data_IF_982170326038
#
_entry.id   IF_982170326038
#
_cell.length_a   1.000
_cell.length_b   1.000
_cell.length_c   1.000
_cell.angle_alpha   90.00
_cell.angle_beta   90.00
_cell.angle_gamma   90.00
#
_symmetry.space_group_name_H-M   'P 1'
#
loop_
_entity.id
_entity.type
_entity.pdbx_description
1 polymer ?
#
# COMPACT_ATOMS: atom_id res chain seq x y z
N UNK A 1 -2.97 -32.18 2.20
CA UNK A 1 -3.27 -31.61 3.82
C UNK A 1 -4.01 -30.16 3.77
N UNK A 2 -5.06 -30.20 4.24
CA UNK A 2 -5.45 -28.56 4.64
C UNK A 2 -4.80 -28.29 6.09
N UNK A 3 -4.09 -27.36 5.64
CA UNK A 3 -3.18 -26.33 6.85
C UNK A 3 -4.54 -26.27 7.68
N UNK A 4 -4.54 -26.21 9.05
CA UNK A 4 -5.43 -25.53 9.52
C UNK A 4 -5.16 -24.06 10.08
N UNK A 5 -5.55 -22.89 8.50
CA UNK A 5 -5.23 -21.95 8.53
C UNK A 5 -5.80 -21.05 9.57
N UNK A 6 -5.06 -20.23 10.69
CA UNK A 6 -5.08 -19.81 11.60
C UNK A 6 -5.26 -17.66 11.13
N UNK A 7 -7.33 -17.84 10.69
CA UNK A 7 -7.67 -17.20 10.44
C UNK A 7 -6.30 -15.61 11.01
N UNK A 8 -6.83 -15.63 12.31
CA UNK A 8 -6.16 -14.54 13.30
C UNK A 8 -4.60 -14.49 12.30
N UNK A 9 -3.85 -15.17 11.99
CA UNK A 9 -2.51 -15.19 12.00
C UNK A 9 -2.62 -14.44 10.87
N UNK A 10 -3.50 -14.76 9.29
CA UNK A 10 -3.46 -14.75 8.13
C UNK A 10 -4.21 -12.54 8.15
N UNK A 11 -4.94 -12.76 9.50
CA UNK A 11 -5.34 -10.74 9.24
C UNK A 11 -3.98 -9.98 10.24
N UNK A 12 -3.28 -10.64 10.32
CA UNK A 12 -2.12 -9.94 11.33
C UNK A 12 -0.81 -10.13 9.99
N UNK A 13 -1.00 -10.57 8.88
CA UNK A 13 -0.15 -10.98 7.79
C UNK A 13 -0.72 -9.39 7.18
N UNK A 14 -1.96 -9.43 6.97
CA UNK A 14 -2.76 -8.92 6.01
C UNK A 14 -2.17 -7.34 6.49
N UNK A 15 -2.75 -7.27 7.63
CA UNK A 15 -2.73 -5.60 8.33
C UNK A 15 -0.70 -5.20 8.37
N UNK A 16 -0.54 -6.33 8.34
CA UNK A 16 1.18 -5.72 8.58
C UNK A 16 1.40 -5.28 6.30
N UNK A 17 1.30 -6.33 6.09
CA UNK A 17 1.44 -5.81 4.42
C UNK A 17 0.77 -4.40 3.98
N UNK A 18 -0.45 -4.57 4.77
CA UNK A 18 -1.00 -2.50 4.47
C UNK A 18 -0.08 -2.01 4.82
N UNK A 19 0.41 -2.15 6.20
CA UNK A 19 0.98 -0.96 6.76
C UNK A 19 2.34 -0.26 6.07
N UNK A 20 3.52 -1.90 5.93
CA UNK A 20 4.21 -2.00 4.79
C UNK A 20 4.02 -1.00 3.29
N UNK A 21 2.23 -0.80 3.21
CA UNK A 21 2.75 -0.45 1.48
C UNK A 21 2.21 0.98 1.91
N UNK A 22 1.33 1.93 3.08
CA UNK A 22 1.55 2.68 3.24
C UNK A 22 2.87 3.71 4.01
N UNK A 23 3.48 2.50 4.39
CA UNK A 23 4.49 3.08 4.75
C UNK A 23 5.69 3.33 3.69
N UNK A 24 5.85 2.20 2.57
CA UNK A 24 6.38 3.37 1.39
C UNK A 24 5.99 4.11 0.38
N UNK A 25 4.73 4.28 0.11
CA UNK A 25 4.03 5.18 -0.32
C UNK A 25 4.29 6.54 0.57
N UNK A 26 5.33 6.79 1.41
CA UNK A 26 5.50 8.50 2.34
C UNK A 26 6.62 9.02 1.24
N UNK A 27 7.29 7.82 0.12
CA UNK A 27 8.00 8.48 -0.98
C UNK A 27 7.36 9.35 -1.81
N UNK A 28 5.85 8.94 -1.87
CA UNK A 28 5.17 10.14 -2.83
C UNK A 28 4.75 11.22 -2.10
N UNK A 29 4.50 11.16 -0.88
CA UNK A 29 3.72 12.11 0.04
C UNK A 29 4.35 13.00 0.70
N UNK A 30 5.48 13.37 0.56
CA UNK A 30 6.58 13.71 1.10
C UNK A 30 6.90 13.52 2.45
N UNK A 31 6.80 12.75 2.62
CA UNK A 31 7.69 11.84 3.87
C UNK A 31 6.20 11.35 4.70
N UNK A 32 4.61 11.57 4.55
CA UNK A 32 3.72 12.29 5.47
C UNK A 32 3.58 10.31 5.18
N UNK A 33 2.75 9.73 5.90
CA UNK A 33 2.01 8.50 5.99
C UNK A 33 0.61 8.59 6.08
N UNK A 34 -0.05 8.21 4.66
CA UNK A 34 -1.45 8.57 5.22
C UNK A 34 -2.38 7.61 5.85
N UNK A 35 -1.75 6.76 6.58
CA UNK A 35 -2.53 5.48 7.40
C UNK A 35 -2.68 6.46 8.60
N UNK A 36 -3.85 6.83 8.96
CA UNK A 36 -4.07 6.87 10.44
C UNK A 36 -4.25 5.95 11.58
N UNK A 37 -4.78 4.79 10.80
CA UNK A 37 -4.80 3.58 11.73
C UNK A 37 -5.18 2.36 11.15
N UNK A 38 -4.75 1.32 11.60
CA UNK A 38 -5.25 0.10 11.29
C UNK A 38 -5.76 -1.09 12.19
N UNK A 39 -6.89 -1.93 12.17
CA UNK A 39 -6.98 -2.86 13.73
C UNK A 39 -8.09 -4.37 12.75
N UNK A 40 -7.53 -4.92 13.34
CA UNK A 40 -8.23 -6.48 13.19
C UNK A 40 -9.47 -6.39 14.33
N UNK A 41 -10.94 -6.99 13.41
CA UNK A 41 -12.27 -7.05 14.01
C UNK A 41 -12.61 -8.60 14.09
N UNK A 42 -13.86 -9.13 14.76
CA UNK A 42 -14.57 -10.27 14.66
C UNK A 42 -13.56 -11.32 14.27
N UNK A 43 -12.58 -11.85 15.84
CA UNK A 43 -12.30 -12.87 15.28
C UNK A 43 -10.53 -12.97 13.93
N UNK A 44 -10.70 -11.87 12.95
CA UNK A 44 -9.34 -12.14 12.01
C UNK A 44 -10.28 -11.92 10.53
N UNK A 45 -11.49 -11.92 10.85
CA UNK A 45 -12.48 -11.68 9.39
C UNK A 45 -12.55 -10.39 9.07
N UNK A 46 -12.25 -9.47 10.05
CA UNK A 46 -12.64 -7.93 9.66
C UNK A 46 -11.43 -7.41 9.61
N UNK A 47 -10.96 -6.45 8.84
CA UNK A 47 -9.69 -5.07 8.96
C UNK A 47 -10.44 -4.12 8.70
N UNK A 48 -10.22 -3.04 9.11
CA UNK A 48 -10.70 -1.86 10.05
C UNK A 48 -9.70 -0.94 9.74
N UNK A 49 -9.82 0.32 8.61
CA UNK A 49 -8.26 1.21 8.68
C UNK A 49 -9.07 2.59 8.15
N UNK A 50 -8.14 3.48 8.70
CA UNK A 50 -8.98 4.67 8.26
C UNK A 50 -7.35 5.87 7.48
N UNK A 51 -7.77 6.58 6.67
CA UNK A 51 -6.77 7.18 6.22
C UNK A 51 -7.09 8.75 6.97
N UNK A 52 -6.03 9.53 6.41
CA UNK A 52 -5.77 11.05 7.30
C UNK A 52 -6.25 11.47 6.12
N UNK A 53 -7.19 12.90 6.36
CA UNK A 53 -8.15 13.54 6.09
C UNK A 53 -9.27 13.06 5.18
N UNK A 54 -9.48 11.76 5.66
CA UNK A 54 -11.03 11.10 5.17
C UNK A 54 -11.61 11.01 6.66
N UNK A 55 -12.90 11.28 6.22
CA UNK A 55 -14.59 11.42 7.31
C UNK A 55 -14.41 9.86 7.91
N UNK A 56 -14.87 8.52 6.81
CA UNK A 56 -15.40 7.64 7.00
C UNK A 56 -14.13 6.56 7.21
N UNK A 57 -14.76 5.75 7.89
CA UNK A 57 -13.43 4.44 8.38
C UNK A 57 -13.81 3.41 7.22
N UNK A 58 -12.89 2.57 6.56
CA UNK A 58 -13.07 1.53 5.23
C UNK A 58 -13.06 0.32 6.26
N UNK A 59 -13.75 -0.96 6.28
CA UNK A 59 -13.99 -2.05 6.74
C UNK A 59 -14.08 -2.96 5.49
N UNK A 60 -13.38 -3.93 5.91
CA UNK A 60 -12.76 -5.05 4.51
C UNK A 60 -12.67 -6.61 5.00
N UNK A 61 -13.59 -7.40 4.42
CA UNK A 61 -13.55 -8.64 4.80
C UNK A 61 -12.40 -8.77 4.61
N UNK A 62 -11.58 -10.06 5.14
CA UNK A 62 -10.38 -10.38 5.06
C UNK A 62 -10.39 -11.51 3.35
N UNK A 63 -11.56 -11.94 2.91
CA UNK A 63 -11.70 -12.93 1.97
C UNK A 63 -11.60 -11.62 0.38
N UNK A 64 -11.30 -10.54 1.16
CA UNK A 64 -11.83 -9.06 -0.01
C UNK A 64 -10.78 -8.25 0.30
N UNK A 65 -9.84 -8.46 0.99
CA UNK A 65 -8.87 -7.69 1.64
C UNK A 65 -7.84 -6.89 0.29
N UNK A 66 -7.54 -7.57 -0.53
CA UNK A 66 -6.72 -7.08 -1.71
C UNK A 66 -7.41 -6.14 -2.59
N UNK A 67 -8.74 -5.90 -3.01
CA UNK A 67 -9.58 -4.51 -3.48
C UNK A 67 -9.23 -3.42 -2.64
N UNK A 68 -8.66 -3.20 -1.42
CA UNK A 68 -8.22 -2.34 -1.36
C UNK A 68 -6.77 -1.25 -1.95
N UNK A 69 -6.09 -2.67 -2.21
CA UNK A 69 -4.75 -1.97 -2.88
C UNK A 69 -5.39 -1.87 -4.90
N UNK A 70 -5.87 -2.95 -5.25
CA UNK A 70 -6.88 -3.06 -6.65
C UNK A 70 -6.80 -1.96 -6.92
N UNK A 71 -8.01 -0.72 -5.89
CA UNK A 71 -7.98 0.25 -6.83
C UNK A 71 -7.33 1.65 -7.02
N UNK A 72 -6.44 0.69 -5.74
CA UNK A 72 -4.95 2.18 -6.22
C UNK A 72 -4.17 1.48 -7.25
N UNK A 73 -4.09 0.79 -7.31
CA UNK A 73 -2.95 -0.03 -8.42
C UNK A 73 -2.97 -0.31 -9.49
N UNK A 74 -5.08 -0.97 -9.76
CA UNK A 74 -5.35 -0.80 -11.34
C UNK A 74 -6.39 0.11 -11.99
N UNK A 75 -6.46 1.13 -10.52
CA UNK A 75 -7.16 2.29 -11.07
C UNK A 75 -9.00 1.82 -11.02
N UNK A 76 -9.75 2.56 -11.85
CA UNK A 76 -10.82 2.60 -12.39
C UNK A 76 -11.54 2.60 -13.30
N UNK A 77 -12.19 1.71 -14.13
CA UNK A 77 -12.97 1.35 -15.01
C UNK A 77 -11.56 2.40 -16.25
N UNK A 78 -11.86 3.00 -17.16
CA UNK A 78 -11.19 4.07 -17.93
C UNK A 78 -10.02 4.62 -17.71
N UNK A 79 -10.12 4.95 -16.02
CA UNK A 79 -8.91 5.61 -15.62
C UNK A 79 -7.96 4.59 -15.08
N UNK A 80 -6.92 5.63 -15.51
CA UNK A 80 -5.35 4.79 -14.82
C UNK A 80 -5.69 4.84 -13.31
N UNK A 81 -4.36 4.07 -13.25
CA UNK A 81 -4.28 4.68 -11.40
C UNK A 81 -3.28 5.52 -10.91
N UNK A 82 -3.62 6.36 -10.43
CA UNK A 82 -3.21 7.76 -9.85
C UNK A 82 -1.69 7.28 -9.35
N UNK A 83 -1.49 6.18 -8.83
CA UNK A 83 -0.46 5.90 -8.31
C UNK A 83 0.58 5.73 -8.81
N UNK A 84 1.03 4.88 -9.95
CA UNK A 84 1.50 4.39 -11.41
C UNK A 84 2.09 6.01 -11.95
N UNK A 85 0.84 7.07 -12.48
CA UNK A 85 0.68 8.56 -12.79
C UNK A 85 1.61 9.10 -11.58
N UNK A 86 1.49 9.10 -10.40
CA UNK A 86 2.51 10.23 -9.60
C UNK A 86 3.83 9.25 -9.66
N UNK A 87 3.97 8.04 -9.38
CA UNK A 87 5.06 7.86 -9.36
C UNK A 87 6.13 7.98 -11.13
N UNK A 88 5.34 8.49 -12.30
CA UNK A 88 6.10 8.60 -13.46
C UNK A 88 6.48 9.91 -13.56
N UNK A 89 5.53 10.75 -12.69
CA UNK A 89 5.55 12.33 -12.33
C UNK A 89 6.64 12.24 -11.48
N UNK A 90 6.55 12.16 -10.72
CA UNK A 90 7.77 11.82 -9.75
C UNK A 90 9.20 11.49 -10.20
N UNK A 91 9.43 10.63 -11.19
CA UNK A 91 10.52 10.16 -11.86
C UNK A 91 10.59 11.18 -13.32
N UNK A 92 10.20 12.53 -13.31
CA UNK A 92 10.58 13.13 -14.37
C UNK A 92 11.54 13.83 -14.21
N UNK A 93 12.29 14.36 -15.72
CA UNK A 93 13.78 14.35 -15.22
C UNK A 93 13.82 15.98 -14.71
N UNK A 94 12.71 16.84 -14.51
CA UNK A 94 12.95 17.92 -14.39
C UNK A 94 12.63 17.92 -12.81
N UNK A 95 11.66 17.09 -12.27
CA UNK A 95 11.20 16.48 -10.80
C UNK A 95 12.24 16.37 -9.77
N UNK A 96 13.16 15.17 -10.71
CA UNK A 96 14.08 14.65 -10.20
C UNK A 96 15.71 15.16 -10.18
N UNK A 97 15.92 16.68 -10.80
CA UNK A 97 16.79 17.39 -11.13
C UNK A 97 16.39 18.39 -9.56
N UNK A 98 15.19 19.20 -9.72
CA UNK A 98 14.34 19.97 -8.46
C UNK A 98 15.12 19.11 -7.10
N UNK A 99 14.72 17.59 -7.11
CA UNK A 99 14.79 17.33 -5.84
C UNK A 99 16.39 16.92 -5.41
N UNK A 100 17.36 16.83 -6.29
CA UNK A 100 18.84 16.62 -6.35
C UNK A 100 19.34 17.88 -5.68
N UNK A 101 18.89 18.88 -6.19
CA UNK A 101 19.17 20.78 -5.55
C UNK A 101 18.39 21.02 -4.38
N UNK A 102 17.55 19.82 -3.69
CA UNK A 102 17.14 21.14 -2.59
C UNK A 102 17.29 19.30 -1.47
N UNK A 103 17.29 18.48 -1.56
CA UNK A 103 17.99 17.39 -0.83
C UNK A 103 18.93 17.12 -0.48
N UNK A 104 19.66 16.44 1.01
CA UNK A 104 20.88 16.13 0.75
C UNK A 104 20.84 14.63 0.05
N UNK A 105 22.51 14.48 0.14
CA UNK A 105 22.85 13.20 -0.95
C UNK A 105 22.15 11.95 -0.42
N UNK A 106 22.21 11.86 0.60
CA UNK A 106 21.39 10.91 1.29
C UNK A 106 19.77 10.45 1.33
N UNK A 107 19.24 11.54 1.70
CA UNK A 107 17.72 12.01 1.57
C UNK A 107 17.39 11.38 -0.22
N UNK A 108 18.53 12.19 -1.00
CA UNK A 108 18.08 12.10 -2.60
C UNK A 108 18.14 10.68 -3.28
N UNK A 109 19.22 9.74 -2.33
CA UNK A 109 19.52 8.64 -3.01
C UNK A 109 18.37 7.68 -2.04
N UNK A 110 18.04 7.49 -1.21
CA UNK A 110 16.57 7.69 -0.64
C UNK A 110 15.38 7.88 -0.89
N UNK A 111 14.91 8.48 -1.67
CA UNK A 111 14.07 9.07 -2.27
C UNK A 111 13.80 8.15 -3.93
N UNK A 112 14.86 8.64 -4.34
CA UNK A 112 15.03 7.58 -5.81
C UNK A 112 15.35 6.24 -5.82
N UNK A 113 15.80 5.64 -5.13
CA UNK A 113 15.87 4.28 -4.63
C UNK A 113 14.18 4.18 -4.17
N UNK A 114 13.71 4.51 -3.68
CA UNK A 114 11.92 4.26 -2.92
C UNK A 114 11.35 4.22 -3.92
N UNK A 115 11.26 5.62 -4.87
CA UNK A 115 10.90 5.28 -6.32
C UNK A 115 10.50 4.18 -7.44
N UNK A 116 11.66 3.96 -7.17
CA UNK A 116 11.90 2.48 -8.21
C UNK A 116 11.58 1.09 -7.49
N UNK A 117 11.33 1.02 -6.49
CA UNK A 117 11.35 -0.19 -5.65
C UNK A 117 9.61 0.05 -5.17
N UNK A 118 9.09 1.22 -4.83
CA UNK A 118 7.75 1.04 -4.94
C UNK A 118 6.91 0.59 -5.61
N UNK A 119 6.80 0.18 -6.77
CA UNK A 119 6.15 -0.41 -8.07
C UNK A 119 6.09 -1.72 -7.68
N UNK A 120 6.98 -2.41 -7.44
CA UNK A 120 7.63 -4.00 -7.26
C UNK A 120 6.85 -4.25 -6.32
N UNK A 121 7.43 -3.69 -5.02
CA UNK A 121 6.84 -4.08 -3.31
C UNK A 121 5.11 -3.88 -3.64
N UNK A 122 4.71 -2.78 -3.88
CA UNK A 122 3.33 -3.07 -4.38
C UNK A 122 2.65 -4.01 -4.48
N UNK A 123 3.30 -4.51 -6.00
CA UNK A 123 2.40 -5.68 -6.78
C UNK A 123 2.91 -7.02 -6.30
N UNK A 124 3.44 -7.00 -5.38
CA UNK A 124 3.99 -8.34 -4.20
C UNK A 124 3.22 -8.68 -3.16
N UNK A 125 2.95 -7.17 -2.53
CA UNK A 125 2.03 -7.29 -1.45
C UNK A 125 0.49 -7.35 -2.06
N UNK A 126 -0.38 -6.82 -3.09
CA UNK A 126 -0.73 -6.95 -3.90
C UNK A 126 -1.32 -8.46 -4.33
N UNK A 127 0.06 -9.01 -4.60
CA UNK A 127 -0.59 -10.59 -4.99
C UNK A 127 -0.50 -11.33 -3.65
N UNK A 128 0.76 -10.92 -2.45
CA UNK A 128 0.08 -11.57 -1.41
C UNK A 128 -1.26 -11.57 -0.46
N UNK A 129 -1.65 -10.43 -0.97
CA UNK A 129 -3.36 -9.87 0.00
C UNK A 129 -4.14 -11.17 -1.06
N UNK A 130 -4.12 -11.49 -2.38
CA UNK A 130 -4.75 -12.24 -3.08
C UNK A 130 -4.61 -13.31 -2.72
N UNK A 131 -3.31 -13.54 -2.33
CA UNK A 131 -3.17 -15.91 -1.62
C UNK A 131 -4.07 -15.54 -0.29
N UNK A 132 -3.81 -14.63 0.25
CA UNK A 132 -4.90 -14.99 1.87
C UNK A 132 -5.81 -14.84 1.76
N UNK A 133 -7.04 -13.93 0.67
CA UNK A 133 -7.95 -14.48 0.48
C UNK A 133 -8.63 -15.43 0.31
N UNK A 134 -7.64 -16.27 -0.39
CA UNK A 134 -8.00 -17.61 -1.09
C UNK A 134 -7.90 -18.68 0.32
N UNK A 135 -6.81 -18.33 0.94
CA UNK A 135 -6.51 -18.82 2.32
C UNK A 135 -7.33 -19.07 3.53
N UNK A 136 -8.24 -17.62 2.94
CA UNK A 136 -8.98 -17.23 4.41
C UNK A 136 -10.75 -18.08 4.10
N UNK A 137 -10.85 -18.41 2.40
CA UNK A 137 -11.94 -19.16 2.21
C UNK A 137 -12.00 -20.39 2.96
#
# INVERSE_FOLDING_TARGET
MIKDTNIMELANEAKNLIIEFYEDQKVLYGGENLLEYINIKENGKTIMLKEKGCEEEEEYDLSCIASKLGYILNGFGPCSSFFYEEIDLSKDKYELEQKYKNMSKEEYIQYVGGLFYLPQRAEEIYERLQEIEIEAE
#
